data_IF_424445045288
#
_entry.id   IF_424445045288
#
_cell.length_a   1.000
_cell.length_b   1.000
_cell.length_c   1.000
_cell.angle_alpha   90.00
_cell.angle_beta   90.00
_cell.angle_gamma   90.00
#
_symmetry.space_group_name_H-M   'P 1'
#
loop_
_entity.id
_entity.type
_entity.pdbx_description
1 polymer ?
#
# COMPACT_ATOMS: atom_id res chain seq x y z
N UNK A 1 -8.94 37.01 17.50
CA UNK A 1 -10.44 36.81 17.78
C UNK A 1 -11.35 36.06 17.15
N UNK A 2 -11.78 36.71 15.99
CA UNK A 2 -12.07 36.97 14.75
C UNK A 2 -12.15 35.82 13.98
N UNK A 3 -10.70 35.97 13.14
CA UNK A 3 -10.30 35.10 12.27
C UNK A 3 -9.85 33.44 12.87
N UNK A 4 -9.76 33.18 14.25
CA UNK A 4 -9.34 32.21 14.72
C UNK A 4 -11.28 31.42 14.59
N UNK A 5 -11.90 32.30 14.88
CA UNK A 5 -13.40 31.79 15.28
C UNK A 5 -14.32 31.40 13.73
N UNK A 6 -13.59 32.07 12.49
CA UNK A 6 -13.46 31.85 10.97
C UNK A 6 -12.86 30.53 10.86
N UNK A 7 -11.51 30.61 11.32
CA UNK A 7 -10.75 29.50 10.62
C UNK A 7 -11.49 27.95 11.26
N UNK A 8 -11.85 28.45 12.90
CA UNK A 8 -12.57 27.03 13.12
C UNK A 8 -13.94 26.66 12.67
N UNK A 9 -14.64 27.66 12.35
CA UNK A 9 -16.05 27.63 11.30
C UNK A 9 -15.48 26.53 10.33
N UNK A 10 -14.42 27.11 9.22
CA UNK A 10 -14.27 26.78 8.58
C UNK A 10 -14.17 25.29 8.20
N UNK A 11 -13.18 24.78 9.35
CA UNK A 11 -12.85 23.40 9.43
C UNK A 11 -13.87 22.51 10.13
N UNK A 12 -14.82 22.93 10.91
CA UNK A 12 -15.84 22.66 11.87
C UNK A 12 -16.56 21.18 10.70
N UNK A 13 -16.56 21.42 9.71
CA UNK A 13 -17.54 20.38 9.25
C UNK A 13 -16.48 18.93 8.60
N UNK A 14 -15.08 18.79 9.30
CA UNK A 14 -13.85 17.67 9.23
C UNK A 14 -14.69 16.78 10.28
N UNK A 15 -15.03 17.59 11.76
CA UNK A 15 -15.18 17.24 12.87
C UNK A 15 -16.59 16.25 12.75
N UNK A 16 -17.61 17.01 11.63
CA UNK A 16 -18.75 16.35 11.35
C UNK A 16 -18.50 15.18 10.33
N UNK A 17 -17.81 15.28 9.56
CA UNK A 17 -17.37 13.90 8.16
C UNK A 17 -17.27 13.17 9.39
N UNK A 18 -15.85 13.46 10.35
CA UNK A 18 -15.58 11.81 11.18
C UNK A 18 -16.72 11.56 11.98
N UNK A 19 -17.26 11.93 12.51
CA UNK A 19 -18.11 11.89 13.54
C UNK A 19 -19.54 11.00 12.41
N UNK A 20 -19.66 11.32 11.56
CA UNK A 20 -20.35 10.57 10.53
C UNK A 20 -19.85 8.97 10.42
N UNK A 21 -18.66 8.98 9.91
CA UNK A 21 -17.64 7.89 9.40
C UNK A 21 -17.74 6.73 10.57
N UNK A 22 -17.41 7.57 11.52
CA UNK A 22 -17.37 6.36 12.86
C UNK A 22 -19.01 5.86 13.03
N UNK A 23 -19.91 6.88 13.00
CA UNK A 23 -20.90 6.13 13.24
C UNK A 23 -21.98 5.48 12.56
N UNK A 24 -22.04 5.53 10.82
CA UNK A 24 -22.18 5.05 9.69
C UNK A 24 -21.43 4.72 8.61
N UNK A 25 -21.20 4.05 7.42
CA UNK A 25 -20.51 3.75 6.57
C UNK A 25 -21.61 3.92 5.36
N UNK A 26 -21.29 4.97 4.45
CA UNK A 26 -21.98 5.62 3.61
C UNK A 26 -21.65 4.62 2.26
N UNK A 27 -22.20 4.15 1.51
CA UNK A 27 -21.72 3.68 0.02
C UNK A 27 -20.66 4.37 -0.91
N UNK A 28 -20.42 3.33 -2.07
CA UNK A 28 -19.06 4.17 -2.56
C UNK A 28 -19.24 5.09 -3.48
N UNK A 29 -20.48 4.86 -3.91
CA UNK A 29 -20.87 5.53 -4.94
C UNK A 29 -21.74 7.29 -4.48
N UNK A 30 -22.29 6.85 -2.77
CA UNK A 30 -22.64 8.35 -2.54
C UNK A 30 -21.42 8.99 -2.15
N UNK A 31 -20.13 7.88 -1.26
CA UNK A 31 -18.91 8.75 -1.20
C UNK A 31 -18.33 9.68 -2.34
N UNK A 32 -18.28 9.25 -3.82
CA UNK A 32 -17.61 9.31 -4.55
C UNK A 32 -18.71 11.08 -5.23
N UNK A 33 -19.71 10.99 -4.94
CA UNK A 33 -20.96 11.68 -5.39
C UNK A 33 -20.66 13.17 -4.55
N UNK A 34 -20.58 12.97 -3.29
CA UNK A 34 -19.76 14.14 -2.05
C UNK A 34 -18.53 14.62 -1.81
N UNK A 35 -18.06 13.88 -2.80
CA UNK A 35 -16.43 14.47 -3.34
C UNK A 35 -16.62 15.18 -4.21
N UNK A 36 -17.41 14.77 -5.34
CA UNK A 36 -17.32 15.59 -6.40
C UNK A 36 -18.30 16.99 -6.14
N UNK A 37 -19.38 16.91 -5.72
CA UNK A 37 -19.70 18.35 -5.20
C UNK A 37 -18.86 19.22 -4.31
N UNK A 38 -18.14 17.99 -3.24
CA UNK A 38 -17.22 19.44 -2.48
C UNK A 38 -15.80 19.87 -3.51
N UNK A 39 -15.17 19.37 -3.99
CA UNK A 39 -14.27 19.91 -5.29
C UNK A 39 -14.63 20.94 -6.19
N UNK A 40 -15.89 20.90 -6.77
CA UNK A 40 -16.54 21.85 -7.47
C UNK A 40 -17.07 22.71 -7.21
N UNK A 41 -17.63 22.67 -5.50
CA UNK A 41 -17.77 24.15 -4.88
C UNK A 41 -16.72 25.17 -4.69
N UNK A 42 -15.10 24.34 -4.16
CA UNK A 42 -14.22 25.24 -4.36
C UNK A 42 -13.57 25.54 -4.72
N UNK A 43 -13.91 24.77 -6.83
CA UNK A 43 -13.04 25.19 -7.44
C UNK A 43 -13.62 26.54 -7.98
N UNK A 44 -15.55 26.57 -7.78
CA UNK A 44 -15.63 27.77 -8.05
C UNK A 44 -15.43 28.83 -6.84
N UNK A 45 -15.58 28.80 -6.10
CA UNK A 45 -14.91 29.81 -4.93
C UNK A 45 -13.69 30.18 -5.21
N UNK A 46 -12.93 29.53 -5.62
CA UNK A 46 -11.28 30.06 -5.99
C UNK A 46 -11.20 30.67 -7.22
N UNK A 47 -11.82 30.68 -7.97
CA UNK A 47 -11.68 31.16 -9.23
C UNK A 47 -12.89 32.47 -8.66
N UNK A 48 -13.87 32.48 -8.50
CA UNK A 48 -14.72 34.17 -8.14
C UNK A 48 -14.05 35.09 -7.22
N UNK A 49 -13.34 34.35 -6.20
CA UNK A 49 -13.14 35.12 -4.93
C UNK A 49 -11.75 35.33 -5.25
N UNK A 50 -11.02 33.89 -4.94
CA UNK A 50 -9.49 34.25 -4.74
C UNK A 50 -8.41 35.03 -6.42
N UNK A 51 -9.25 34.28 -7.60
CA UNK A 51 -8.58 34.83 -8.67
C UNK A 51 -8.93 35.85 -8.82
N UNK A 52 -10.24 36.52 -8.79
CA UNK A 52 -10.38 37.67 -9.15
C UNK A 52 -9.67 38.59 -7.99
N UNK A 53 -9.40 38.38 -6.74
CA UNK A 53 -9.11 39.70 -6.14
C UNK A 53 -7.41 39.35 -6.36
N UNK A 54 -6.80 38.61 -6.73
CA UNK A 54 -5.50 38.44 -6.90
C UNK A 54 -5.09 39.28 -8.18
N UNK A 55 -5.81 39.33 -9.59
CA UNK A 55 -5.83 39.70 -10.56
C UNK A 55 -6.14 41.04 -10.11
N UNK A 56 -7.23 41.55 -9.99
CA UNK A 56 -7.42 42.87 -10.04
C UNK A 56 -6.51 43.86 -8.36
N UNK A 57 -5.71 43.14 -8.43
CA UNK A 57 -4.48 43.58 -7.01
C UNK A 57 -3.34 43.65 -7.52
N UNK A 58 -3.13 42.49 -8.48
CA UNK A 58 -1.27 41.91 -8.49
C UNK A 58 -1.32 41.82 -10.38
N UNK A 59 -2.98 41.90 -11.08
CA UNK A 59 -2.49 41.31 -12.37
C UNK A 59 -2.26 40.23 -12.57
N UNK A 60 -2.22 39.88 -14.09
CA UNK A 60 -2.22 38.14 -14.30
C UNK A 60 -1.20 37.88 -14.31
N UNK A 61 0.16 38.87 -14.31
CA UNK A 61 1.80 38.02 -13.72
C UNK A 61 1.73 37.84 -12.57
N UNK A 62 1.12 37.97 -11.88
CA UNK A 62 1.13 37.85 -10.39
C UNK A 62 0.26 36.81 -9.95
N UNK A 63 -1.03 36.53 -10.85
CA UNK A 63 -2.14 35.55 -10.60
C UNK A 63 -1.34 34.30 -10.90
N UNK A 64 -0.61 34.19 -12.43
CA UNK A 64 -0.37 32.97 -13.07
C UNK A 64 0.88 32.38 -12.38
N UNK A 65 1.89 33.38 -11.64
CA UNK A 65 3.08 32.62 -11.19
C UNK A 65 2.80 32.54 -9.96
N UNK A 66 1.77 33.00 -9.15
CA UNK A 66 1.26 32.57 -7.87
C UNK A 66 0.96 30.96 -8.12
N UNK A 67 0.13 30.88 -9.11
CA UNK A 67 -0.71 29.63 -9.93
C UNK A 67 0.29 28.67 -10.52
N UNK A 68 1.88 29.02 -10.33
CA UNK A 68 2.59 27.94 -11.09
C UNK A 68 3.26 27.83 -9.92
N UNK A 69 3.93 28.61 -8.92
CA UNK A 69 4.50 28.03 -7.72
C UNK A 69 3.78 27.28 -6.76
N UNK A 70 2.48 27.89 -6.80
CA UNK A 70 1.87 27.12 -5.50
C UNK A 70 1.51 25.28 -5.97
N UNK A 71 1.49 25.06 -7.12
CA UNK A 71 1.33 23.69 -7.75
C UNK A 71 2.53 23.07 -8.21
N UNK A 72 3.93 23.81 -8.20
CA UNK A 72 5.17 23.07 -8.24
C UNK A 72 5.65 22.83 -6.57
N UNK A 73 5.48 23.58 -5.36
CA UNK A 73 5.19 23.31 -3.86
C UNK A 73 4.28 21.90 -3.85
N UNK A 74 3.51 21.91 -4.71
CA UNK A 74 2.27 21.19 -3.68
C UNK A 74 2.77 20.01 -4.21
N UNK A 75 2.57 19.78 -6.25
CA UNK A 75 3.54 18.83 -5.98
C UNK A 75 4.66 18.12 -5.54
N UNK A 76 5.41 19.09 -5.42
CA UNK A 76 7.30 18.71 -4.85
C UNK A 76 6.96 17.64 -3.52
N UNK A 77 5.88 18.50 -2.58
CA UNK A 77 5.85 18.18 -1.56
C UNK A 77 4.82 16.52 -1.35
N UNK A 78 3.60 16.94 -2.00
CA UNK A 78 2.80 15.26 -2.26
C UNK A 78 3.97 14.41 -2.72
N UNK A 79 4.80 14.30 -3.89
CA UNK A 79 5.51 13.54 -4.02
C UNK A 79 6.67 13.10 -3.11
N UNK A 80 7.15 14.26 -1.99
CA UNK A 80 8.03 13.65 -0.74
C UNK A 80 7.54 12.61 0.35
N UNK A 81 6.01 13.33 0.59
CA UNK A 81 5.62 12.63 1.23
C UNK A 81 4.74 10.80 0.94
N UNK A 82 4.58 10.73 -0.51
CA UNK A 82 4.22 9.38 -1.26
C UNK A 82 5.99 8.75 -0.92
N UNK A 83 6.98 9.45 -1.22
CA UNK A 83 8.26 8.79 -0.80
C UNK A 83 8.49 8.30 0.62
N UNK A 84 7.47 8.71 1.91
CA UNK A 84 7.84 8.66 3.25
C UNK A 84 6.97 7.44 3.68
N UNK A 85 5.76 7.14 2.98
CA UNK A 85 5.17 6.20 2.86
C UNK A 85 3.48 6.31 2.28
N UNK A 86 3.71 7.78 2.25
CA UNK A 86 2.02 8.54 1.58
C UNK A 86 1.10 7.59 0.71
N UNK A 87 1.78 7.00 0.10
CA UNK A 87 0.88 6.02 -1.38
C UNK A 87 -0.35 5.94 -1.11
N UNK A 88 -0.43 5.40 0.72
CA UNK A 88 -1.68 4.56 0.89
C UNK A 88 -2.76 5.20 0.74
N UNK A 89 -2.44 6.71 0.67
CA UNK A 89 -3.73 7.50 0.49
C UNK A 89 -5.04 7.48 -0.59
N UNK A 90 -4.83 7.15 -1.67
CA UNK A 90 -5.02 7.04 -2.90
C UNK A 90 -5.44 5.15 -3.46
N UNK A 91 -6.70 5.07 -3.00
CA UNK A 91 -7.43 3.86 -3.62
C UNK A 91 -6.78 3.27 -5.03
N UNK A 92 -7.03 4.46 -5.76
CA UNK A 92 -6.68 4.42 -7.11
C UNK A 92 -5.60 4.09 -7.64
N UNK A 93 -4.29 4.77 -7.00
CA UNK A 93 -3.09 5.01 -6.98
C UNK A 93 -2.14 3.27 -6.77
N UNK A 94 -2.80 3.18 -5.35
CA UNK A 94 -1.99 1.91 -4.46
C UNK A 94 -2.68 0.74 -5.11
N UNK A 95 -3.82 0.64 -6.02
CA UNK A 95 -4.44 -0.46 -6.85
C UNK A 95 -3.51 -0.66 -8.28
N UNK A 96 -3.02 0.96 -8.56
CA UNK A 96 -2.36 0.60 -10.32
C UNK A 96 -0.74 -0.11 -9.84
N UNK A 97 0.03 1.02 -8.49
CA UNK A 97 0.87 0.25 -8.05
C UNK A 97 1.18 -1.24 -7.89
N UNK A 98 0.07 -2.05 -6.98
CA UNK A 98 -0.02 -3.23 -6.52
C UNK A 98 -0.14 -3.67 -8.17
N UNK A 99 -0.86 -3.41 -9.04
CA UNK A 99 -0.71 -4.45 -9.89
C UNK A 99 0.52 -4.56 -11.18
N UNK A 100 1.27 -3.26 -11.49
CA UNK A 100 2.53 -2.64 -11.90
C UNK A 100 3.62 -3.39 -10.99
N UNK A 101 3.66 -3.61 -9.84
CA UNK A 101 4.65 -4.00 -9.13
C UNK A 101 4.16 -5.77 -9.45
N UNK A 102 3.22 -6.40 -9.71
CA UNK A 102 2.82 -7.64 -9.30
C UNK A 102 3.34 -8.40 -10.89
N UNK A 103 2.79 -7.80 -11.88
CA UNK A 103 3.48 -7.79 -12.97
C UNK A 103 4.70 -7.94 -13.26
N UNK A 104 5.92 -6.92 -12.81
CA UNK A 104 6.95 -6.60 -12.81
C UNK A 104 7.95 -8.16 -12.09
N UNK A 105 7.12 -8.12 -10.85
CA UNK A 105 7.71 -9.17 -10.03
C UNK A 105 7.45 -10.60 -10.24
N UNK A 106 6.11 -10.82 -11.39
CA UNK A 106 5.54 -12.25 -11.80
C UNK A 106 6.51 -12.45 -13.23
N UNK A 107 6.97 -11.13 -14.24
CA UNK A 107 8.21 -11.16 -15.28
C UNK A 107 9.54 -11.69 -14.71
N UNK A 108 9.76 -11.45 -13.32
CA UNK A 108 11.13 -11.46 -12.66
C UNK A 108 11.44 -12.74 -12.28
N UNK A 109 10.14 -12.88 -11.73
CA UNK A 109 10.28 -14.69 -11.00
C UNK A 109 9.94 -15.50 -11.76
N UNK A 110 9.18 -15.15 -13.38
CA UNK A 110 9.16 -16.22 -15.00
C UNK A 110 10.91 -16.77 -15.24
N UNK A 111 11.60 -15.35 -14.77
CA UNK A 111 13.17 -15.34 -15.90
C UNK A 111 13.91 -16.24 -14.52
N UNK A 112 13.69 -16.21 -13.31
CA UNK A 112 14.40 -16.45 -12.27
C UNK A 112 13.80 -18.13 -12.46
N UNK A 113 12.60 -18.69 -12.27
CA UNK A 113 12.73 -20.23 -12.22
C UNK A 113 12.41 -20.64 -13.56
N UNK A 114 12.94 -19.87 -14.96
CA UNK A 114 13.39 -20.70 -16.15
C UNK A 114 13.91 -21.56 -15.93
N UNK A 115 15.36 -22.02 -14.98
CA UNK A 115 15.67 -23.15 -14.81
C UNK A 115 15.46 -24.28 -14.65
N UNK A 116 13.85 -24.02 -14.11
CA UNK A 116 13.01 -25.67 -13.64
C UNK A 116 12.79 -26.19 -15.00
N UNK A 117 13.27 -27.15 -15.51
CA UNK A 117 12.55 -28.25 -16.07
C UNK A 117 10.99 -28.26 -16.10
N UNK A 118 10.44 -28.00 -14.90
CA UNK A 118 8.81 -28.22 -14.91
C UNK A 118 8.33 -26.69 -15.98
N UNK A 119 9.03 -25.57 -15.09
CA UNK A 119 8.56 -24.10 -15.66
C UNK A 119 9.39 -24.08 -17.44
N UNK A 120 9.90 -24.80 -17.90
CA UNK A 120 10.31 -24.67 -18.99
C UNK A 120 9.51 -25.53 -20.04
N UNK A 121 9.13 -26.51 -19.68
CA UNK A 121 8.15 -26.86 -20.36
C UNK A 121 6.76 -26.43 -20.47
N UNK A 122 6.27 -25.04 -19.95
CA UNK A 122 5.13 -24.46 -19.98
C UNK A 122 5.15 -23.31 -21.02
N UNK A 123 3.88 -23.11 -21.68
CA UNK A 123 3.76 -21.95 -22.92
C UNK A 123 4.03 -21.11 -21.97
N UNK A 124 4.69 -19.84 -22.39
CA UNK A 124 4.78 -18.58 -21.94
C UNK A 124 3.64 -17.98 -20.96
N UNK A 125 2.53 -18.23 -21.61
CA UNK A 125 1.31 -17.37 -20.73
C UNK A 125 0.78 -18.63 -19.85
N UNK A 126 1.23 -19.98 -19.66
CA UNK A 126 1.08 -20.91 -18.44
C UNK A 126 2.03 -20.34 -17.44
N UNK A 127 3.09 -20.17 -17.84
CA UNK A 127 4.54 -19.93 -17.02
C UNK A 127 3.76 -18.55 -16.04
N UNK A 128 3.56 -17.33 -16.55
CA UNK A 128 2.90 -16.26 -15.81
C UNK A 128 2.19 -16.32 -14.99
N UNK A 129 0.94 -17.25 -15.78
CA UNK A 129 -0.08 -17.60 -14.65
C UNK A 129 0.05 -18.71 -13.49
N UNK A 130 0.99 -19.62 -13.14
CA UNK A 130 1.63 -20.32 -11.92
C UNK A 130 2.63 -19.27 -11.58
N UNK A 131 3.28 -18.44 -12.03
CA UNK A 131 4.29 -17.21 -11.62
C UNK A 131 3.08 -16.61 -10.36
N UNK A 132 2.01 -15.59 -10.70
CA UNK A 132 1.20 -15.07 -10.34
C UNK A 132 0.60 -15.95 -8.66
N UNK A 133 0.64 -17.42 -8.92
CA UNK A 133 -0.01 -18.05 -7.81
C UNK A 133 0.64 -18.17 -6.59
N UNK A 134 2.54 -18.20 -7.58
CA UNK A 134 3.53 -18.77 -6.42
C UNK A 134 3.41 -17.22 -5.10
N UNK A 135 3.93 -18.10 -3.79
CA UNK A 135 4.59 -17.28 -3.11
C UNK A 135 5.99 -17.28 -2.41
N UNK A 136 6.68 -16.62 -2.08
CA UNK A 136 7.93 -16.91 -1.73
C UNK A 136 7.70 -17.28 -0.52
N UNK A 137 8.82 -17.75 0.25
CA UNK A 137 9.18 -18.51 1.65
C UNK A 137 10.86 -18.75 1.49
N UNK A 138 11.43 -18.67 2.36
CA UNK A 138 12.70 -18.27 2.54
C UNK A 138 12.88 -19.35 3.82
N UNK A 139 13.74 -20.67 3.60
CA UNK A 139 14.51 -21.42 4.61
C UNK A 139 15.80 -21.32 5.28
N UNK A 140 15.67 -21.23 6.32
CA UNK A 140 17.02 -21.53 7.09
C UNK A 140 17.67 -22.95 6.88
N UNK A 141 19.14 -23.08 7.22
CA UNK A 141 19.93 -24.26 6.92
C UNK A 141 19.36 -24.91 8.68
N UNK A 142 19.27 -26.13 7.99
CA UNK A 142 18.33 -27.84 9.57
C UNK A 142 17.53 -27.49 9.46
N UNK A 143 16.67 -26.57 8.89
CA UNK A 143 15.24 -26.19 8.93
C UNK A 143 14.44 -27.57 8.18
N UNK A 144 13.29 -27.97 8.49
CA UNK A 144 12.82 -29.34 8.07
C UNK A 144 10.98 -29.06 7.01
N UNK A 145 11.51 -28.50 6.06
CA UNK A 145 10.80 -28.17 4.56
C UNK A 145 9.41 -29.25 5.06
N UNK A 146 9.57 -30.65 5.38
CA UNK A 146 8.31 -31.73 4.72
C UNK A 146 8.86 -32.62 5.80
N UNK A 147 8.01 -33.22 6.80
CA UNK A 147 8.26 -34.88 7.16
C UNK A 147 7.54 -36.12 6.41
N UNK A 148 8.17 -36.91 6.20
CA UNK A 148 7.68 -38.09 5.71
C UNK A 148 6.52 -38.56 6.63
N UNK A 149 5.29 -39.07 6.10
CA UNK A 149 3.87 -39.61 6.62
C UNK A 149 3.34 -38.07 6.95
N UNK A 150 3.28 -36.74 6.87
CA UNK A 150 2.41 -35.25 7.24
C UNK A 150 1.65 -35.66 5.37
N UNK A 151 0.26 -34.90 5.72
CA UNK A 151 -0.51 -34.65 4.89
C UNK A 151 0.58 -33.45 3.83
N UNK A 152 0.33 -33.71 2.68
CA UNK A 152 0.41 -32.31 1.32
C UNK A 152 -0.16 -31.97 1.46
N UNK A 153 0.31 -30.34 1.88
CA UNK A 153 -0.15 -28.63 1.59
C UNK A 153 0.18 -27.49 0.47
N UNK A 154 1.46 -28.23 0.38
CA UNK A 154 2.16 -27.51 -0.43
C UNK A 154 2.77 -27.92 -1.35
N UNK A 155 3.22 -27.50 -2.62
CA UNK A 155 4.27 -27.67 -3.48
C UNK A 155 5.23 -26.88 -3.82
N UNK A 156 6.59 -26.88 -3.93
CA UNK A 156 7.39 -25.98 -3.72
C UNK A 156 8.31 -26.07 -5.36
N UNK A 157 9.05 -25.05 -5.58
CA UNK A 157 9.98 -24.48 -6.66
C UNK A 157 11.47 -24.15 -5.47
N UNK A 158 12.34 -24.47 -5.76
CA UNK A 158 13.51 -23.60 -5.57
C UNK A 158 14.36 -23.12 -6.57
N UNK A 159 14.42 -21.89 -5.55
CA UNK A 159 14.91 -21.06 -6.38
C UNK A 159 16.41 -20.77 -6.30
N UNK A 160 17.49 -21.10 -5.14
CA UNK A 160 18.03 -21.40 -4.47
C UNK A 160 18.54 -21.58 -3.52
N UNK A 161 19.77 -22.34 -3.26
CA UNK A 161 20.24 -23.39 -2.26
C UNK A 161 20.08 -24.91 -2.51
N UNK A 162 20.21 -25.46 -1.22
CA UNK A 162 20.77 -26.65 -1.26
C UNK A 162 19.76 -27.98 0.01
N UNK A 163 19.07 -28.89 -0.89
CA UNK A 163 17.74 -29.10 0.58
C UNK A 163 18.51 -31.23 0.43
N UNK A 164 18.48 -31.53 1.48
CA UNK A 164 18.73 -33.15 1.48
C UNK A 164 17.50 -33.96 1.69
N UNK A 165 17.27 -34.73 1.31
CA UNK A 165 16.16 -35.53 0.94
C UNK A 165 16.44 -37.11 1.36
N UNK A 166 15.40 -37.48 2.76
CA UNK A 166 15.74 -38.62 3.70
C UNK A 166 14.24 -39.55 3.56
N UNK A 167 14.38 -40.71 3.38
CA UNK A 167 13.66 -41.65 3.98
C UNK A 167 13.57 -42.71 5.17
N UNK A 168 12.93 -42.87 5.73
CA UNK A 168 13.31 -42.82 7.49
C UNK A 168 14.86 -41.99 7.82
N UNK A 169 15.56 -43.05 7.89
CA UNK A 169 16.82 -42.41 8.68
C UNK A 169 17.93 -42.44 7.11
N UNK A 170 17.47 -43.00 5.98
CA UNK A 170 18.14 -43.24 4.59
C UNK A 170 18.24 -42.21 3.99
N UNK A 171 19.38 -41.12 3.58
CA UNK A 171 19.30 -40.14 2.78
C UNK A 171 19.53 -40.87 1.26
N UNK A 172 18.93 -39.84 0.55
CA UNK A 172 17.89 -40.45 -0.76
C UNK A 172 18.37 -39.83 -1.90
N UNK A 173 18.41 -38.56 -1.72
CA UNK A 173 18.93 -37.43 -2.80
C UNK A 173 19.30 -36.04 -2.20
N UNK A 174 19.94 -35.09 -3.11
CA UNK A 174 20.16 -33.64 -3.02
C UNK A 174 19.47 -33.16 -3.66
N UNK A 175 18.38 -31.95 -3.52
CA UNK A 175 17.54 -30.82 -4.21
C UNK A 175 18.59 -29.45 -4.32
N UNK A 176 18.34 -29.15 -5.66
CA UNK A 176 19.10 -27.98 -5.66
C UNK A 176 18.60 -26.89 -6.66
N UNK A 177 19.02 -25.59 -7.19
CA UNK A 177 17.87 -24.70 -7.81
C UNK A 177 17.37 -25.28 -8.94
N UNK A 178 16.31 -24.81 -9.39
CA UNK A 178 15.52 -25.09 -10.49
C UNK A 178 15.08 -26.68 -10.51
N UNK A 179 15.00 -27.59 -9.32
CA UNK A 179 14.59 -28.59 -8.73
C UNK A 179 13.03 -28.31 -7.72
N UNK A 180 12.03 -29.49 -7.66
CA UNK A 180 10.84 -29.38 -7.25
C UNK A 180 11.11 -30.05 -6.34
N UNK A 181 9.95 -30.23 -5.24
CA UNK A 181 9.49 -31.09 -4.74
C UNK A 181 8.35 -30.97 -3.97
N UNK A 182 7.44 -32.11 -3.30
CA UNK A 182 6.07 -32.19 -2.46
C UNK A 182 5.17 -32.35 -3.44
N UNK A 183 5.54 -32.38 -5.01
CA UNK A 183 4.30 -33.18 -5.57
C UNK A 183 3.73 -34.03 -5.87
N UNK A 184 4.25 -35.37 -5.45
CA UNK A 184 3.83 -36.58 -5.03
C UNK A 184 2.50 -36.54 -4.20
N UNK A 185 2.77 -36.47 -2.84
CA UNK A 185 1.69 -36.13 -2.18
C UNK A 185 0.60 -35.30 -2.55
N UNK A 186 0.68 -33.79 -3.28
CA UNK A 186 -0.49 -33.19 -3.81
C UNK A 186 -1.20 -34.25 -5.03
N UNK A 187 -0.70 -34.91 -5.76
CA UNK A 187 -1.04 -35.76 -7.29
C UNK A 187 -1.55 -36.97 -6.60
N UNK A 188 -1.23 -37.85 -5.72
CA UNK A 188 -1.62 -38.92 -5.43
C UNK A 188 -2.84 -39.08 -3.94
N UNK A 189 -2.43 -38.13 -3.53
CA UNK A 189 -3.42 -37.93 -2.37
C UNK A 189 -2.52 -38.48 -0.87
N UNK A 190 -1.56 -39.70 -1.38
CA UNK A 190 -0.62 -39.98 -0.34
C UNK A 190 -0.10 -39.10 0.85
N UNK A 191 0.46 -39.65 1.86
CA UNK A 191 0.95 -38.94 2.76
C UNK A 191 2.58 -38.52 2.06
N UNK A 192 3.33 -37.75 2.64
CA UNK A 192 4.85 -36.95 2.58
C UNK A 192 5.57 -38.34 2.14
N UNK A 193 6.23 -38.82 0.99
CA UNK A 193 7.38 -39.86 0.95
C UNK A 193 8.38 -39.93 1.78
N UNK A 194 8.90 -38.74 1.88
CA UNK A 194 10.20 -38.41 2.38
C UNK A 194 10.38 -37.32 2.88
N UNK A 195 10.87 -37.06 4.52
CA UNK A 195 11.70 -35.86 4.59
C UNK A 195 12.63 -34.91 3.90
N UNK A 196 12.13 -33.97 3.98
CA UNK A 196 13.57 -32.85 3.43
C UNK A 196 14.28 -31.71 4.14
N UNK A 197 15.04 -31.59 4.29
CA UNK A 197 16.01 -30.79 4.91
C UNK A 197 16.76 -29.93 4.65
N UNK A 198 16.56 -28.33 4.71
CA UNK A 198 17.29 -26.99 4.31
C UNK A 198 18.86 -27.92 4.77
N UNK A 199 19.48 -27.69 3.67
CA UNK A 199 21.28 -27.82 4.36
C UNK A 199 22.28 -26.21 4.20
N UNK A 200 21.59 -25.13 3.05
CA UNK A 200 22.03 -23.88 3.24
C UNK A 200 20.65 -23.40 3.07
N UNK A 201 20.83 -21.92 3.55
CA UNK A 201 19.64 -20.55 3.58
C UNK A 201 19.29 -21.17 1.94
N UNK A 202 17.50 -21.39 1.91
CA UNK A 202 17.56 -21.53 0.59
C UNK A 202 15.89 -20.45 0.32
N UNK A 203 16.15 -20.37 -1.06
CA UNK A 203 14.93 -19.16 -1.56
C UNK A 203 13.76 -20.27 -2.32
N UNK A 204 12.78 -20.74 -1.72
CA UNK A 204 11.97 -21.13 -2.21
C UNK A 204 10.63 -20.70 -2.41
N UNK A 205 9.75 -21.22 -3.40
CA UNK A 205 8.40 -20.30 -3.92
C UNK A 205 7.07 -21.86 -3.87
N UNK A 206 6.05 -21.46 -3.16
CA UNK A 206 5.19 -22.41 -2.90
C UNK A 206 4.05 -22.11 -3.43
N UNK A 207 3.50 -23.27 -3.98
CA UNK A 207 1.95 -23.34 -4.35
C UNK A 207 1.42 -24.22 -3.60
N UNK A 208 0.09 -23.29 -2.54
CA UNK A 208 -0.72 -24.13 -2.39
C UNK A 208 -1.68 -25.16 -2.89
N UNK A 209 -2.10 -26.39 -2.32
CA UNK A 209 -3.02 -27.67 -2.59
C UNK A 209 -4.23 -27.13 -3.34
N UNK A 210 -4.89 -26.27 -2.97
CA UNK A 210 -6.01 -25.65 -3.72
C UNK A 210 -5.89 -25.02 -5.24
N UNK A 211 -4.53 -24.00 -4.94
CA UNK A 211 -4.08 -23.53 -6.37
C UNK A 211 -3.28 -24.34 -7.07
N UNK A 212 -2.80 -25.05 -6.90
CA UNK A 212 -2.18 -26.70 -7.37
C UNK A 212 -3.00 -27.41 -8.25
N UNK A 213 -4.16 -27.49 -7.35
CA UNK A 213 -5.58 -28.58 -8.29
C UNK A 213 -6.26 -27.53 -9.31
N UNK A 214 -5.97 -26.25 -9.02
CA UNK A 214 -7.04 -25.38 -9.99
C UNK A 214 -6.24 -25.62 -11.48
N UNK A 215 -4.58 -25.19 -11.07
CA UNK A 215 -3.80 -24.79 -12.60
C UNK A 215 -3.36 -26.37 -12.89
N UNK A 216 -3.33 -27.12 -12.57
CA UNK A 216 -3.27 -28.67 -12.95
C UNK A 216 -4.71 -28.91 -13.61
N UNK A 217 -5.80 -28.39 -13.84
CA UNK A 217 -6.96 -28.74 -14.58
C UNK A 217 -7.36 -27.99 -15.41
N UNK A 218 -6.71 -26.56 -15.68
CA UNK A 218 -6.46 -25.93 -16.47
C UNK A 218 -5.28 -26.22 -17.77
N UNK A 219 -3.89 -26.69 -17.20
CA UNK A 219 -2.92 -26.66 -17.78
C UNK A 219 -2.31 -28.40 -17.75
N UNK A 220 -2.43 -28.80 -19.11
CA UNK A 220 -2.59 -30.44 -19.45
C UNK A 220 -0.97 -30.23 -19.31
N UNK A 221 0.21 -28.91 -20.21
CA UNK A 221 1.28 -29.31 -19.72
C UNK A 221 2.12 -29.52 -18.58
N UNK A 222 1.54 -28.72 -18.04
CA UNK A 222 2.27 -28.95 -16.13
C UNK A 222 1.88 -30.30 -15.91
N UNK A 223 0.72 -31.02 -16.02
CA UNK A 223 0.08 -32.49 -15.59
C UNK A 223 1.41 -33.26 -16.53
N UNK A 224 1.28 -33.17 -17.51
CA UNK A 224 2.36 -34.01 -18.37
C UNK A 224 3.52 -33.57 -17.59
N UNK A 225 4.27 -32.64 -17.34
CA UNK A 225 5.94 -32.42 -17.11
C UNK A 225 5.88 -33.11 -15.56
N UNK A 226 4.72 -32.88 -14.58
CA UNK A 226 5.01 -33.03 -13.42
C UNK A 226 5.07 -34.70 -13.75
N UNK A 227 3.89 -35.82 -14.31
CA UNK A 227 3.56 -36.95 -14.35
C UNK A 227 5.24 -37.74 -15.01
N UNK A 228 5.76 -36.90 -16.34
CA UNK A 228 7.04 -37.34 -16.05
C UNK A 228 8.07 -37.24 -15.36
N UNK A 229 8.21 -36.42 -14.97
CA UNK A 229 9.23 -36.24 -13.70
C UNK A 229 9.03 -36.91 -12.41
N UNK A 230 7.70 -37.46 -12.45
CA UNK A 230 7.13 -38.54 -11.08
C UNK A 230 7.99 -40.08 -11.50
N UNK A 231 7.66 -39.80 -13.21
CA UNK A 231 7.87 -41.61 -13.57
C UNK A 231 9.37 -41.61 -14.00
N UNK A 232 9.87 -40.78 -13.74
CA UNK A 232 11.50 -40.75 -14.04
C UNK A 232 12.30 -41.07 -12.30
N UNK A 233 11.28 -40.27 -11.32
CA UNK A 233 12.17 -40.83 -9.95
C UNK A 233 11.68 -41.71 -9.58
N UNK A 234 10.27 -42.46 -9.86
CA UNK A 234 9.77 -43.70 -9.68
C UNK A 234 11.20 -45.15 -10.44
N UNK A 235 11.45 -44.37 -11.39
CA UNK A 235 12.44 -45.56 -11.86
C UNK A 235 13.68 -45.05 -11.53
N UNK A 236 14.62 -44.18 -10.68
CA UNK A 236 15.44 -44.00 -10.33
C UNK A 236 15.30 -44.55 -8.42
N UNK A 237 14.05 -44.40 -8.10
CA UNK A 237 13.64 -45.27 -7.10
C UNK A 237 14.11 -46.56 -7.03
N UNK A 238 13.92 -47.46 -8.63
CA UNK A 238 14.12 -49.14 -8.34
C UNK A 238 15.73 -49.55 -8.44
N UNK A 239 17.17 -48.74 -8.44
CA UNK A 239 17.88 -48.66 -8.78
C UNK A 239 19.15 -48.43 -7.14
N UNK A 240 18.17 -48.18 -6.10
CA UNK A 240 18.76 -48.10 -5.04
C UNK A 240 19.92 -49.25 -4.44
N UNK A 241 21.13 -48.83 -4.44
CA UNK A 241 22.91 -49.51 -3.81
C UNK A 241 22.87 -48.08 -2.83
N UNK A 242 22.84 -48.09 -1.56
CA UNK A 242 23.24 -47.32 -0.51
C UNK A 242 24.14 -47.01 -0.90
N UNK A 243 24.04 -45.43 -0.82
CA UNK A 243 25.07 -44.48 -0.59
C UNK A 243 25.31 -43.84 0.75
N UNK A 244 25.76 -44.15 2.03
CA UNK A 244 26.04 -43.41 3.24
C UNK A 244 26.45 -42.18 3.19
N UNK A 245 25.67 -41.27 3.38
CA UNK A 245 26.33 -39.74 3.45
C UNK A 245 27.76 -39.12 4.64
N UNK A 246 28.41 -38.80 4.77
CA UNK A 246 29.55 -38.60 5.63
C UNK A 246 29.14 -37.73 7.01
N UNK A 247 29.37 -38.67 7.91
CA UNK A 247 28.83 -38.52 9.05
C UNK A 247 28.97 -36.67 9.66
N UNK A 248 28.19 -35.87 9.86
CA UNK A 248 28.26 -34.70 11.13
C UNK A 248 27.30 -33.96 11.62
N UNK A 249 27.21 -34.46 12.91
CA UNK A 249 26.01 -34.02 14.27
C UNK A 249 25.03 -33.24 13.79
N UNK A 250 23.61 -33.64 14.28
CA UNK A 250 22.52 -33.35 14.67
C UNK A 250 22.11 -33.07 16.21
N UNK A 251 22.26 -31.68 16.72
CA UNK A 251 21.55 -31.61 17.70
C UNK A 251 20.46 -30.70 18.06
N UNK A 252 19.58 -31.37 18.23
CA UNK A 252 18.01 -30.95 19.40
C UNK A 252 17.97 -29.24 19.84
N UNK A 253 16.17 -29.17 19.19
CA UNK A 253 15.36 -28.30 19.43
C UNK A 253 16.21 -27.44 20.42
N UNK A 254 15.37 -25.98 20.80
CA UNK A 254 14.60 -25.40 21.51
C UNK A 254 14.53 -23.81 20.44
N UNK A 255 13.16 -22.89 21.12
CA UNK A 255 12.49 -22.14 19.98
C UNK A 255 12.83 -20.72 20.18
N UNK A 256 12.94 -19.92 19.53
CA UNK A 256 12.64 -18.28 19.70
C UNK A 256 12.27 -17.62 18.18
N UNK A 257 10.66 -18.05 18.06
CA UNK A 257 9.86 -16.99 17.54
C UNK A 257 9.02 -16.21 18.60
N UNK A 258 9.66 -15.00 18.59
CA UNK A 258 8.45 -13.78 19.00
C UNK A 258 9.10 -12.17 19.23
N UNK A 259 10.47 -12.07 18.07
CA UNK A 259 11.00 -10.49 18.53
C UNK A 259 10.59 -9.67 17.06
N UNK A 260 10.24 -10.49 16.12
CA UNK A 260 10.28 -9.81 15.01
C UNK A 260 9.16 -8.69 14.28
N UNK A 261 7.89 -10.10 14.58
CA UNK A 261 6.64 -9.61 14.60
C UNK A 261 6.29 -8.57 15.53
N UNK A 262 6.63 -8.64 16.63
CA UNK A 262 6.60 -7.28 17.31
C UNK A 262 6.89 -5.75 16.86
N UNK A 263 8.44 -6.02 16.33
CA UNK A 263 8.83 -4.69 15.69
C UNK A 263 8.39 -4.32 14.32
N UNK A 264 7.97 -5.19 13.07
CA UNK A 264 7.16 -4.99 12.18
C UNK A 264 5.84 -4.35 12.35
N UNK A 265 4.97 -4.93 13.77
CA UNK A 265 3.83 -4.30 14.24
C UNK A 265 3.92 -3.14 14.50
N UNK A 266 4.76 -2.62 15.06
CA UNK A 266 5.49 -1.00 16.18
C UNK A 266 5.71 -0.29 15.08
N UNK A 267 5.90 -0.59 14.11
CA UNK A 267 6.65 0.21 12.94
C UNK A 267 5.42 0.76 11.85
N UNK A 268 4.49 -0.73 11.99
CA UNK A 268 3.34 -0.25 10.79
C UNK A 268 2.24 0.63 11.45
N UNK A 269 2.12 0.65 12.91
CA UNK A 269 1.33 1.14 13.83
C UNK A 269 2.37 2.76 14.25
N UNK A 270 3.38 2.67 14.33
CA UNK A 270 3.69 4.41 14.32
C UNK A 270 3.32 5.58 13.72
N UNK A 271 3.29 5.10 12.08
CA UNK A 271 3.86 5.97 11.32
C UNK A 271 2.54 6.43 10.04
N UNK A 272 1.62 5.44 10.01
CA UNK A 272 0.52 5.29 8.93
C UNK A 272 -0.80 6.52 9.53
N UNK A 273 -0.77 6.20 11.01
CA UNK A 273 -2.18 7.41 11.59
C UNK A 273 -1.38 8.96 11.23
N UNK A 274 0.09 9.05 11.36
CA UNK A 274 0.47 10.22 11.31
C UNK A 274 1.07 11.07 10.38
N UNK A 275 1.31 10.00 9.41
CA UNK A 275 1.41 10.34 7.71
C UNK A 275 -0.08 11.34 7.63
N UNK A 276 -0.87 10.18 7.99
CA UNK A 276 -2.37 10.98 7.47
C UNK A 276 -2.78 12.23 7.67
N UNK A 277 -2.63 12.54 9.04
CA UNK A 277 -2.56 13.47 9.96
C UNK A 277 -2.09 14.91 9.59
N UNK A 278 -0.57 14.26 9.23
CA UNK A 278 0.39 15.34 8.22
C UNK A 278 -0.12 15.90 7.07
N UNK A 279 -0.57 14.76 5.91
CA UNK A 279 -1.33 15.19 5.01
C UNK A 279 -2.75 16.25 5.16
N UNK A 280 -3.60 15.99 6.35
CA UNK A 280 -4.73 16.43 6.31
C UNK A 280 -4.40 17.71 6.44
N UNK A 281 -3.48 17.82 7.52
CA UNK A 281 -3.07 19.36 8.25
C UNK A 281 -2.39 19.88 7.19
N UNK A 282 -1.36 19.69 6.13
CA UNK A 282 -0.64 20.45 5.18
C UNK A 282 -2.14 20.85 3.96
N UNK A 283 -2.67 19.66 3.69
CA UNK A 283 -4.11 20.14 3.03
C UNK A 283 -4.89 21.16 3.57
N UNK A 284 -5.05 22.01 4.72
CA UNK A 284 -5.66 22.61 5.80
C UNK A 284 -5.10 23.94 5.97
N UNK A 285 -3.87 24.30 6.01
CA UNK A 285 -3.40 25.05 6.15
C UNK A 285 -3.25 26.52 4.93
N UNK A 286 -3.45 26.51 3.73
CA UNK A 286 -3.54 27.54 3.08
C UNK A 286 -5.13 27.84 3.56
N UNK A 287 -5.62 26.80 3.48
CA UNK A 287 -7.63 27.70 3.56
C UNK A 287 -7.35 28.94 4.92
N UNK A 288 -7.06 27.63 5.67
CA UNK A 288 -7.14 28.69 6.97
C UNK A 288 -6.38 29.53 7.26
N UNK A 289 -5.25 29.97 6.06
CA UNK A 289 -4.49 31.06 6.16
C UNK A 289 -5.32 32.00 5.49
N UNK A 290 -5.53 31.84 4.12
CA UNK A 290 -6.55 32.92 3.06
C UNK A 290 -7.62 33.02 4.14
N UNK A 291 -8.80 32.39 4.81
CA UNK A 291 -9.80 32.89 5.66
C UNK A 291 -9.03 33.71 6.69
N UNK A 292 -7.68 34.05 7.43
CA UNK A 292 -7.26 34.55 8.52
C UNK A 292 -6.63 35.90 7.45
N UNK A 293 -6.45 35.93 6.57
CA UNK A 293 -5.87 37.25 5.59
C UNK A 293 -7.09 37.87 5.20
N UNK A 294 -8.02 37.13 4.69
CA UNK A 294 -9.47 37.82 4.45
C UNK A 294 -10.54 38.25 5.60
N UNK A 295 -9.78 37.88 6.72
CA UNK A 295 -10.91 38.65 7.78
C UNK A 295 -11.70 39.97 7.95
N UNK A 296 -10.63 41.05 7.44
CA UNK A 296 -10.87 41.85 7.62
C UNK A 296 -11.53 42.77 6.45
N UNK A 297 -11.78 42.52 5.31
CA UNK A 297 -12.25 42.85 3.67
C UNK A 297 -13.98 42.37 4.03
N UNK A 298 -14.22 41.73 4.63
CA UNK A 298 -15.26 41.28 4.19
C UNK A 298 -16.54 40.85 5.70
N UNK A 299 -17.24 41.21 6.54
CA UNK A 299 -17.76 41.13 8.22
C UNK A 299 -18.22 39.22 7.84
N UNK A 300 -18.03 38.89 6.71
CA UNK A 300 -18.81 37.14 6.67
C UNK A 300 -18.16 37.31 5.08
N UNK A 301 -16.65 36.42 5.10
CA UNK A 301 -16.21 36.23 3.93
C UNK A 301 -17.06 34.88 3.49
N UNK A 302 -18.15 34.75 2.84
CA UNK A 302 -19.52 33.99 3.44
C UNK A 302 -19.57 33.14 2.05
N UNK A 303 -18.91 33.06 0.84
CA UNK A 303 -18.54 32.15 -0.34
C UNK A 303 -17.82 31.37 0.17
N UNK A 304 -16.34 31.56 0.24
CA UNK A 304 -14.81 30.98 0.64
C UNK A 304 -15.60 30.09 1.18
N UNK A 305 -15.81 30.82 2.88
CA UNK A 305 -15.60 30.13 3.81
C UNK A 305 -16.50 29.06 3.76
N UNK A 306 -17.81 28.76 3.23
CA UNK A 306 -18.67 28.15 3.01
C UNK A 306 -18.30 27.19 2.28
N UNK A 307 -17.43 27.64 1.06
CA UNK A 307 -16.92 26.64 0.07
C UNK A 307 -15.60 25.40 0.83
N UNK A 308 -15.09 26.33 1.73
CA UNK A 308 -14.00 25.50 2.49
C UNK A 308 -14.59 24.52 3.55
N UNK A 309 -15.73 24.75 4.34
CA UNK A 309 -16.75 24.02 4.99
C UNK A 309 -17.38 23.01 4.13
N UNK A 310 -17.82 23.17 2.90
CA UNK A 310 -18.58 21.78 2.34
C UNK A 310 -17.33 21.23 1.66
N UNK A 311 -16.25 21.12 1.39
CA UNK A 311 -14.96 20.51 0.59
C UNK A 311 -14.51 19.76 2.10
N UNK A 312 -14.31 20.20 3.04
CA UNK A 312 -13.83 19.80 4.06
C UNK A 312 -14.73 18.66 4.54
N UNK A 313 -15.59 18.50 4.47
CA UNK A 313 -16.97 17.38 4.90
C UNK A 313 -16.47 16.27 4.07
N UNK A 314 -16.92 15.68 2.96
CA UNK A 314 -16.59 14.63 2.22
C UNK A 314 -14.68 13.77 2.47
N UNK A 315 -14.39 15.03 2.33
CA UNK A 315 -12.59 14.56 2.60
C UNK A 315 -12.63 13.78 4.04
N UNK A 316 -12.71 14.63 4.97
CA UNK A 316 -13.01 13.97 6.46
C UNK A 316 -13.61 12.80 6.32
N UNK A 317 -14.88 12.54 5.92
CA UNK A 317 -15.50 11.60 5.46
C UNK A 317 -14.87 10.54 5.04
N UNK A 318 -13.88 10.46 4.29
CA UNK A 318 -13.49 9.07 3.54
C UNK A 318 -12.01 9.27 3.90
N UNK A 319 -11.09 10.10 4.78
CA UNK A 319 -9.84 9.75 5.03
C UNK A 319 -10.08 8.85 6.49
N UNK A 320 -11.25 9.45 6.85
CA UNK A 320 -11.50 8.71 8.46
C UNK A 320 -12.17 6.89 8.64
N UNK A 321 -12.69 6.93 6.72
CA UNK A 321 -13.42 5.60 6.60
C UNK A 321 -12.33 4.72 6.19
N UNK A 322 -11.00 5.16 5.37
CA UNK A 322 -9.77 4.42 5.48
C UNK A 322 -8.73 4.35 6.65
N UNK A 323 -8.83 5.42 7.30
CA UNK A 323 -8.31 5.11 9.20
C UNK A 323 -9.08 4.02 9.68
N UNK A 324 -10.42 3.74 9.43
CA UNK A 324 -11.56 2.81 10.25
C UNK A 324 -10.94 1.49 9.40
N UNK A 325 -10.51 1.12 8.13
CA UNK A 325 -10.07 0.06 7.83
C UNK A 325 -9.52 -0.12 7.75
N UNK A 326 -8.00 0.62 8.34
CA UNK A 326 -6.97 0.32 8.55
C UNK A 326 -6.79 0.08 10.13
N UNK A 327 -7.55 -0.34 10.96
CA UNK A 327 -8.07 -0.39 12.11
C UNK A 327 -8.14 0.68 13.27
N UNK A 328 -7.69 1.71 13.13
CA UNK A 328 -7.57 2.73 13.78
C UNK A 328 -8.98 2.75 14.65
N UNK A 329 -8.51 3.44 15.75
CA UNK A 329 -9.83 3.21 16.90
C UNK A 329 -10.34 4.88 16.84
N UNK A 330 -12.07 4.56 16.87
CA UNK A 330 -12.83 5.39 16.74
C UNK A 330 -12.39 6.46 17.68
N UNK A 331 -12.16 6.58 18.95
CA UNK A 331 -11.58 7.90 19.66
C UNK A 331 -10.35 8.11 19.29
N UNK A 332 -9.23 7.92 18.17
CA UNK A 332 -8.05 8.39 18.12
C UNK A 332 -8.26 9.28 16.55
N UNK A 333 -9.23 8.76 15.73
CA UNK A 333 -9.66 9.13 14.70
C UNK A 333 -10.85 10.75 14.93
N UNK A 334 -11.49 10.25 16.20
CA UNK A 334 -12.19 11.50 16.80
C UNK A 334 -11.22 13.31 17.12
N UNK A 335 -10.42 12.50 18.25
CA UNK A 335 -9.67 13.38 18.71
C UNK A 335 -8.28 14.10 17.68
N UNK A 336 -8.45 13.37 16.38
CA UNK A 336 -7.37 13.58 15.46
C UNK A 336 -8.06 14.66 14.11
N UNK A 337 -9.07 14.54 14.30
CA UNK A 337 -9.84 15.77 13.18
C UNK A 337 -10.43 16.66 14.41
N UNK A 338 -10.76 16.73 15.44
CA UNK A 338 -11.16 17.73 16.12
C UNK A 338 -9.67 18.35 16.63
N UNK A 339 -8.64 17.80 17.01
CA UNK A 339 -7.38 18.58 16.75
C UNK A 339 -6.72 19.17 15.44
N UNK A 340 -7.36 18.79 14.06
CA UNK A 340 -7.36 19.17 12.90
C UNK A 340 -8.23 20.86 12.93
N UNK A 341 -9.25 20.78 13.23
CA UNK A 341 -10.20 21.66 13.60
C UNK A 341 -9.67 23.01 14.29
N UNK A 342 -8.93 22.78 15.41
CA UNK A 342 -8.45 23.81 16.72
C UNK A 342 -7.63 24.14 15.73
N UNK A 343 -6.16 23.92 14.86
CA UNK A 343 -5.02 23.71 14.55
C UNK A 343 -5.57 24.66 13.37
N UNK A 344 -6.46 24.59 12.69
CA UNK A 344 -7.02 25.69 11.92
C UNK A 344 -7.58 26.70 12.23
N UNK A 345 -8.20 27.06 13.37
CA UNK A 345 -8.36 28.25 14.03
C UNK A 345 -6.91 28.64 14.21
N UNK A 346 -6.03 28.06 14.62
CA UNK A 346 -4.98 28.88 14.95
C UNK A 346 -3.65 29.38 13.98
N UNK A 347 -3.93 28.24 12.52
CA UNK A 347 -3.12 29.19 11.38
C UNK A 347 -3.93 30.29 10.63
N UNK A 348 -5.64 30.10 10.94
CA UNK A 348 -6.39 31.67 10.39
C UNK A 348 -5.81 32.69 11.49
N UNK A 349 -5.29 32.98 12.56
CA UNK A 349 -4.88 33.58 13.46
C UNK A 349 -3.52 34.54 12.78
N UNK A 350 -2.33 33.55 12.44
CA UNK A 350 -0.90 33.50 11.49
C UNK A 350 -1.55 34.41 10.51
N UNK A 351 -2.38 34.06 9.49
CA UNK A 351 -2.72 34.49 8.19
C UNK A 351 -3.39 35.62 8.36
N UNK A 352 -3.79 35.71 9.53
CA UNK A 352 -4.47 37.41 9.93
C UNK A 352 -3.15 37.62 10.07
N UNK A 353 -2.12 38.05 11.04
CA UNK A 353 -1.29 39.10 11.17
C UNK A 353 -0.44 38.68 9.98
N UNK A 354 -0.03 38.38 9.00
CA UNK A 354 0.60 38.05 7.71
C UNK A 354 -0.44 39.13 6.70
N UNK A 355 -1.74 38.89 7.07
CA UNK A 355 -2.72 40.03 6.01
C UNK A 355 -2.71 41.57 6.39
N UNK A 356 -2.44 41.65 7.62
CA UNK A 356 -2.12 43.12 8.44
C UNK A 356 -0.48 43.63 8.17
N UNK A 357 0.59 43.04 8.24
CA UNK A 357 1.41 42.95 8.37
C UNK A 357 2.53 43.26 6.99
N UNK A 358 2.00 42.48 5.72
CA UNK A 358 2.31 42.03 4.42
C UNK A 358 1.84 43.51 3.72
N UNK A 359 2.89 43.31 2.40
CA UNK A 359 2.23 44.65 1.23
C UNK A 359 1.86 44.04 0.34
N UNK A 360 0.92 44.68 -0.07
CA UNK A 360 -0.50 44.42 -1.28
C UNK A 360 0.12 42.86 -2.09
N UNK A 361 1.31 43.18 -2.58
CA UNK A 361 2.05 42.28 -3.61
C UNK A 361 2.16 40.89 -2.84
N UNK A 362 2.81 41.08 -1.41
CA UNK A 362 2.95 39.79 -0.78
C UNK A 362 1.91 39.03 -0.43
N UNK A 363 0.74 40.01 -0.04
CA UNK A 363 -1.19 38.88 0.28
C UNK A 363 -1.14 38.64 -1.14
N UNK A 364 -1.01 39.45 -2.22
CA UNK A 364 -1.69 38.55 -3.32
C UNK A 364 -0.85 36.99 -3.65
N UNK A 365 0.21 37.05 -3.92
CA UNK A 365 1.32 35.88 -3.70
C UNK A 365 1.13 35.24 -3.17
N UNK A 366 0.78 35.13 -1.80
CA UNK A 366 0.27 34.24 -0.14
C UNK A 366 -1.37 33.94 -0.92
N UNK A 367 -1.89 34.28 -1.44
CA UNK A 367 -2.69 33.61 -1.51
C UNK A 367 -3.35 33.16 -3.09
N UNK A 368 -2.53 33.24 -3.98
CA UNK A 368 -2.01 32.85 -5.14
C UNK A 368 -1.52 31.61 -5.26
N UNK A 369 -0.47 31.31 -4.71
CA UNK A 369 0.03 29.93 -4.04
C UNK A 369 -0.81 28.92 -3.44
N UNK A 370 -1.81 29.52 -2.28
CA UNK A 370 -2.91 28.83 -1.96
C UNK A 370 -4.26 28.37 -2.48
N UNK A 371 -4.37 29.21 -3.59
CA UNK A 371 -5.31 28.81 -4.33
C UNK A 371 -5.16 27.45 -5.33
N UNK A 372 -4.29 27.35 -5.85
CA UNK A 372 -3.69 26.31 -6.53
C UNK A 372 -3.44 25.04 -6.48
N UNK A 373 -3.66 24.49 -4.87
CA UNK A 373 -3.42 23.29 -4.58
C UNK A 373 -4.69 22.60 -4.81
N UNK A 374 -5.75 23.30 -5.36
CA UNK A 374 -7.26 22.76 -5.33
C UNK A 374 -7.02 21.70 -7.03
N UNK A 375 -6.60 22.67 -7.67
CA UNK A 375 -6.52 22.42 -9.34
C UNK A 375 -6.17 21.06 -9.40
N UNK A 376 -4.98 20.58 -8.72
CA UNK A 376 -4.20 18.99 -9.13
C UNK A 376 -5.58 18.22 -8.39
N UNK A 377 -5.87 18.48 -7.69
CA UNK A 377 -6.98 17.04 -7.19
C UNK A 377 -7.67 16.29 -8.18
N UNK A 378 -8.04 16.94 -9.36
CA UNK A 378 -8.68 16.08 -10.03
C UNK A 378 -7.62 14.56 -11.18
N UNK A 379 -8.47 13.70 -11.33
CA UNK A 379 -8.33 12.76 -11.84
C UNK A 379 -7.52 13.11 -13.83
N UNK A 380 -6.46 13.26 -14.42
CA UNK A 380 -6.37 13.59 -15.99
C UNK A 380 -7.09 12.42 -16.52
N UNK A 381 -7.47 12.77 -17.72
CA UNK A 381 -8.12 11.01 -17.90
C UNK A 381 -7.25 10.05 -18.35
#
# INVERSE_FOLDING_TARGET
MTAFLQGILGASSMALGALIAVAWQPGRKFLAAVMAFGSGTLMAAIALEIASAVYRSGGVLVLVGGFLLGGILFISLSKYIDEQGGFLRKPAVSRRYVVEHKMLESHELVDYLAHSEVMNALPEQERHQLADLLTPHHAYPREVLCREGDQGDYFYFIGGGEADVYKGTTWVNRLTSGDIFGEMSLLTGEPRSATVVAVTPMELYQLDKENFANILSQSPHLALALSRKLARRLQSATDFEAIVPPEDKVSVLEPLVEGDRQMLAKLAQSSAPMAILVGTLFDNIPEAMVIGMNTNVTPWGGAFLFAVFISNFPEALSSSFGMKQAGISNRRILTLWFGAVVASGLIAMVGYSIGQGGTLLLVAVAQAIAGEEFWLCWPAP
#
